data_IF_221667706733
#
_entry.id   IF_221667706733
#
_cell.length_a   1.000
_cell.length_b   1.000
_cell.length_c   1.000
_cell.angle_alpha   90.00
_cell.angle_beta   90.00
_cell.angle_gamma   90.00
#
_symmetry.space_group_name_H-M   'P 1'
#
loop_
_entity.id
_entity.type
_entity.pdbx_description
1 polymer ?
#
# COMPACT_ATOMS: atom_id res chain seq x y z
N UNK A 1 18.07 -5.69 16.69
CA UNK A 1 18.07 -5.88 15.52
C UNK A 1 19.09 -4.09 14.75
N UNK A 2 19.88 -3.95 13.94
CA UNK A 2 20.32 -3.02 13.14
C UNK A 2 18.71 -2.28 12.03
N UNK A 3 18.38 -3.12 11.61
CA UNK A 3 17.50 -3.46 10.65
C UNK A 3 15.73 -3.99 10.75
N UNK A 4 15.02 -3.50 10.82
CA UNK A 4 13.74 -4.50 11.06
C UNK A 4 12.90 -3.57 9.38
N UNK A 5 12.40 -5.11 8.93
CA UNK A 5 11.77 -4.47 7.30
C UNK A 5 10.24 -4.67 7.89
N UNK A 6 9.19 -4.59 7.78
CA UNK A 6 7.90 -4.93 7.61
C UNK A 6 7.29 -5.03 6.50
N UNK A 7 6.81 -6.02 6.05
CA UNK A 7 6.26 -6.23 4.33
C UNK A 7 4.90 -6.16 4.76
N UNK A 8 3.66 -5.63 4.00
CA UNK A 8 2.40 -6.02 4.08
C UNK A 8 2.02 -6.65 2.46
N UNK A 9 1.24 -7.27 2.28
CA UNK A 9 1.21 -8.16 0.82
C UNK A 9 -0.33 -7.61 1.24
N UNK A 10 -0.80 -6.54 0.51
CA UNK A 10 -2.51 -6.04 0.76
C UNK A 10 -3.17 -7.17 -0.35
N UNK A 11 -4.32 -7.61 0.22
CA UNK A 11 -5.63 -8.18 -0.25
C UNK A 11 -5.12 -9.61 -0.59
N UNK A 12 -3.82 -10.36 -0.37
CA UNK A 12 -3.09 -11.24 -0.24
C UNK A 12 -4.08 -12.33 0.65
N UNK A 13 -5.02 -13.51 -0.39
CA UNK A 13 -5.14 -14.39 0.43
C UNK A 13 -4.33 -15.56 1.34
N UNK A 14 -5.21 -16.31 1.97
CA UNK A 14 -3.71 -17.52 3.52
C UNK A 14 -3.59 -18.39 2.28
N UNK A 15 -5.07 -18.64 1.33
CA UNK A 15 -4.30 -19.97 0.36
C UNK A 15 -3.30 -19.90 -0.87
N UNK A 16 -2.86 -18.47 -0.95
CA UNK A 16 -2.12 -18.32 -2.32
C UNK A 16 -0.67 -19.08 -1.83
N UNK A 17 -0.10 -18.95 -0.54
CA UNK A 17 1.46 -19.74 -0.48
C UNK A 17 0.54 -21.11 -0.58
N UNK A 18 -0.09 -22.20 -0.38
CA UNK A 18 0.16 -23.16 -0.50
C UNK A 18 -0.74 -23.46 -2.11
N UNK A 19 -1.51 -22.65 -2.76
CA UNK A 19 -1.85 -23.09 -3.87
C UNK A 19 -0.42 -23.17 -5.13
N UNK A 20 0.10 -21.87 -4.82
CA UNK A 20 1.17 -21.64 -5.79
C UNK A 20 2.37 -21.82 -5.29
N UNK A 21 2.40 -23.14 -4.06
CA UNK A 21 3.81 -23.09 -3.54
C UNK A 21 4.71 -24.00 -4.34
N UNK A 22 4.45 -24.54 -6.04
CA UNK A 22 5.06 -24.80 -6.78
C UNK A 22 5.83 -24.23 -7.67
N UNK A 23 4.79 -22.87 -7.89
CA UNK A 23 5.35 -21.89 -8.84
C UNK A 23 6.99 -20.95 -8.00
N UNK A 24 6.45 -20.65 -6.67
CA UNK A 24 7.26 -19.95 -6.46
C UNK A 24 9.31 -20.34 -6.51
N UNK A 25 10.14 -19.45 -6.63
CA UNK A 25 11.16 -19.58 -6.35
C UNK A 25 11.82 -19.90 -4.78
N UNK A 26 12.87 -20.56 -4.96
CA UNK A 26 13.49 -21.11 -3.59
C UNK A 26 13.43 -19.67 -2.68
N UNK A 27 13.95 -17.98 -2.85
CA UNK A 27 13.71 -16.93 -2.09
C UNK A 27 12.49 -16.53 -1.87
N UNK A 28 12.08 -15.68 -1.35
CA UNK A 28 10.98 -14.95 -1.39
C UNK A 28 9.81 -16.00 0.00
N UNK A 29 8.59 -16.36 -0.78
CA UNK A 29 8.08 -16.71 0.54
C UNK A 29 8.37 -18.18 0.60
N UNK A 30 9.21 -19.18 -0.18
CA UNK A 30 9.58 -20.58 0.28
C UNK A 30 10.87 -20.06 1.38
N UNK A 31 11.59 -19.14 0.97
CA UNK A 31 12.91 -18.80 2.17
C UNK A 31 12.08 -18.41 3.52
N UNK A 32 11.29 -17.37 3.90
CA UNK A 32 10.94 -16.88 4.84
C UNK A 32 10.19 -18.13 5.73
N UNK A 33 9.50 -19.13 4.76
CA UNK A 33 8.89 -20.50 5.45
C UNK A 33 9.38 -21.26 6.19
N UNK A 34 10.94 -21.77 5.24
CA UNK A 34 11.77 -21.98 5.72
C UNK A 34 13.17 -21.89 6.36
N UNK A 35 13.30 -20.47 6.54
CA UNK A 35 14.44 -20.05 7.54
C UNK A 35 13.77 -19.72 8.44
N UNK A 36 12.62 -18.63 8.77
CA UNK A 36 11.83 -18.20 9.50
C UNK A 36 10.92 -18.73 10.36
N UNK A 37 9.81 -17.99 10.87
CA UNK A 37 8.47 -18.37 11.53
C UNK A 37 7.52 -18.35 11.03
N UNK A 38 6.76 -19.08 10.93
CA UNK A 38 5.52 -19.15 10.10
C UNK A 38 3.98 -19.56 10.92
N UNK A 39 3.57 -18.34 11.57
CA UNK A 39 2.47 -18.02 12.18
C UNK A 39 0.94 -18.61 11.45
N UNK A 40 0.90 -20.09 11.60
CA UNK A 40 -0.29 -20.71 10.19
C UNK A 40 -1.73 -20.41 11.00
N UNK A 41 -1.85 -20.00 12.13
CA UNK A 41 -3.24 -19.53 12.66
C UNK A 41 -3.26 -18.28 13.74
N UNK A 42 -2.75 -17.08 12.45
CA UNK A 42 -3.31 -15.88 12.60
C UNK A 42 -4.43 -15.56 12.26
N UNK A 43 -5.21 -14.55 13.02
CA UNK A 43 -6.43 -14.56 12.80
C UNK A 43 -6.53 -13.25 13.29
N UNK A 44 -7.55 -11.98 12.39
CA UNK A 44 -8.23 -11.02 12.59
C UNK A 44 -9.09 -11.57 13.49
N UNK A 45 -9.25 -10.85 14.57
CA UNK A 45 -10.61 -10.96 15.15
C UNK A 45 -12.15 -9.53 15.39
N UNK A 46 -11.58 -9.15 14.44
CA UNK A 46 -13.18 -7.86 13.86
C UNK A 46 -13.19 -8.15 12.46
N UNK A 47 -14.15 -7.45 11.86
CA UNK A 47 -14.78 -7.29 10.63
C UNK A 47 -15.11 -5.36 10.56
N UNK A 48 -15.13 -5.30 9.16
CA UNK A 48 -14.36 -5.47 8.16
C UNK A 48 -12.92 -5.31 8.14
N UNK A 49 -12.16 -5.96 7.69
CA UNK A 49 -10.78 -5.86 7.54
C UNK A 49 -10.25 -5.49 6.07
N UNK A 50 -10.53 -4.49 5.68
CA UNK A 50 -10.47 -3.35 5.10
C UNK A 50 -8.84 -3.12 4.83
N UNK A 51 -8.32 -2.40 3.83
CA UNK A 51 -7.20 -1.81 3.94
C UNK A 51 -6.47 -1.25 5.19
N UNK A 52 -7.35 -0.05 5.40
CA UNK A 52 -7.44 1.16 6.42
C UNK A 52 -7.26 0.10 7.64
N UNK A 53 -8.24 -0.54 8.17
CA UNK A 53 -8.45 -1.29 9.56
C UNK A 53 -7.15 -2.42 9.20
N UNK A 54 -6.80 -2.69 8.39
CA UNK A 54 -6.34 -4.10 8.60
C UNK A 54 -4.85 -3.71 8.54
N UNK A 55 -4.01 -2.23 7.67
CA UNK A 55 -2.78 -2.00 8.26
C UNK A 55 -2.54 -1.37 9.47
N UNK A 56 -3.45 -0.14 9.98
CA UNK A 56 -3.58 -0.29 11.66
C UNK A 56 -3.60 -1.52 12.77
N UNK A 57 -4.34 -2.37 12.42
CA UNK A 57 -4.33 -3.39 13.63
C UNK A 57 -2.89 -3.88 13.32
N UNK A 58 -2.14 -4.03 12.34
CA UNK A 58 -1.28 -5.24 11.98
C UNK A 58 -0.01 -4.13 12.85
N UNK A 59 0.00 -2.52 12.66
CA UNK A 59 1.41 -2.00 13.48
C UNK A 59 1.05 -1.49 14.45
N UNK A 60 -0.24 -1.34 14.92
CA UNK A 60 -0.52 -0.79 16.31
C UNK A 60 -0.75 -2.23 17.54
N UNK A 61 -0.92 -3.28 16.80
CA UNK A 61 -1.67 -4.37 17.37
C UNK A 61 -2.69 -4.27 17.98
N UNK A 62 -3.41 -3.34 18.11
CA UNK A 62 -4.62 -3.05 18.38
C UNK A 62 -5.88 -3.29 17.61
N UNK A 63 -7.21 -3.38 18.14
CA UNK A 63 -8.64 -3.52 17.27
C UNK A 63 -8.45 -2.15 16.56
N UNK A 64 -9.86 -1.68 15.66
CA UNK A 64 -10.47 -0.80 15.18
C UNK A 64 -11.09 0.13 16.57
N UNK A 65 -11.68 -0.49 17.41
CA UNK A 65 -11.93 -0.52 18.79
C UNK A 65 -11.24 0.26 19.86
N UNK A 66 -9.89 0.16 19.57
CA UNK A 66 -9.03 0.85 19.87
C UNK A 66 -8.08 2.32 19.10
N UNK A 67 -7.72 1.38 18.25
CA UNK A 67 -7.06 2.67 17.18
C UNK A 67 -7.52 3.55 16.58
N UNK A 68 -9.43 3.61 16.58
CA UNK A 68 -10.27 4.58 15.97
C UNK A 68 -10.25 4.04 14.23
N UNK A 69 -9.15 3.15 13.87
CA UNK A 69 -9.21 3.31 12.09
C UNK A 69 -10.62 2.23 11.90
N UNK A 70 -11.94 2.15 11.42
CA UNK A 70 -12.88 1.43 11.71
C UNK A 70 -13.26 0.65 10.16
N UNK A 71 -12.85 1.64 9.01
CA UNK A 71 -12.93 1.42 7.99
C UNK A 71 -12.18 2.54 7.08
N UNK A 72 -12.05 2.26 5.70
CA UNK A 72 -11.13 3.06 4.66
C UNK A 72 -12.51 4.32 4.62
N UNK A 73 -13.48 4.33 4.56
CA UNK A 73 -14.19 5.20 4.86
C UNK A 73 -15.49 4.97 5.97
N UNK A 74 -15.87 6.06 6.22
CA UNK A 74 -16.77 6.19 7.49
C UNK A 74 -17.58 7.26 7.72
N UNK A 75 -18.94 7.57 7.77
CA UNK A 75 -19.57 8.73 8.57
C UNK A 75 -19.30 9.18 9.52
N UNK A 76 -19.01 10.47 9.47
CA UNK A 76 -18.96 11.12 10.65
C UNK A 76 -19.94 11.84 10.91
N UNK A 77 -20.74 11.41 12.64
CA UNK A 77 -22.05 12.11 13.02
C UNK A 77 -21.79 13.19 13.33
N UNK A 78 -20.40 13.74 13.78
CA UNK A 78 -20.49 14.87 14.47
C UNK A 78 -20.07 15.39 13.21
N UNK A 79 -19.06 15.44 12.62
CA UNK A 79 -19.08 16.41 11.36
C UNK A 79 -20.55 16.35 10.01
N UNK A 80 -21.46 15.67 10.20
CA UNK A 80 -22.26 15.44 9.19
C UNK A 80 -21.84 14.81 7.52
N UNK A 81 -20.35 14.29 7.72
CA UNK A 81 -19.96 13.90 6.54
C UNK A 81 -19.55 12.59 6.39
N UNK A 82 -18.96 12.02 5.09
CA UNK A 82 -18.31 10.66 5.00
C UNK A 82 -16.49 11.35 4.68
N UNK A 83 -15.83 10.65 6.03
CA UNK A 83 -14.56 10.88 6.20
C UNK A 83 -13.98 9.79 5.86
N UNK A 84 -12.84 10.08 4.88
CA UNK A 84 -11.69 9.10 4.47
C UNK A 84 -10.54 8.70 5.68
N UNK A 85 -10.23 7.65 6.15
CA UNK A 85 -9.50 7.80 6.93
C UNK A 85 -7.56 7.76 7.51
N UNK A 86 -7.17 8.73 6.57
CA UNK A 86 -6.05 9.55 6.59
C UNK A 86 -5.90 10.72 5.97
N UNK A 87 -7.44 11.13 5.51
CA UNK A 87 -7.43 12.69 5.22
C UNK A 87 -7.28 13.42 6.15
N UNK A 88 -6.40 14.50 5.85
CA UNK A 88 -6.24 15.89 6.82
C UNK A 88 -6.68 17.04 6.01
N UNK A 89 -7.03 17.97 5.89
CA UNK A 89 -7.10 19.08 5.13
C UNK A 89 -6.16 19.88 5.66
N UNK A 90 -5.58 20.12 6.52
CA UNK A 90 -4.88 20.86 7.44
C UNK A 90 -3.37 21.02 6.45
N UNK A 91 -3.16 19.39 6.09
CA UNK A 91 -1.53 19.03 5.63
C UNK A 91 -1.84 19.71 4.15
N UNK A 92 -0.64 19.47 3.67
CA UNK A 92 0.02 20.11 2.25
C UNK A 92 0.50 18.78 1.47
N UNK A 93 0.51 18.62 0.07
CA UNK A 93 1.13 17.71 -0.73
C UNK A 93 2.63 18.03 -0.79
N UNK A 94 3.66 16.97 -0.52
CA UNK A 94 5.06 17.58 -0.57
C UNK A 94 6.10 16.29 -1.59
N UNK A 95 5.78 16.88 -2.69
CA UNK A 95 6.51 16.37 -4.08
C UNK A 95 5.93 16.51 -4.99
N UNK A 96 4.19 16.90 -5.18
CA UNK A 96 3.49 17.24 -6.31
C UNK A 96 2.04 18.63 -5.83
N UNK A 97 2.15 19.05 -6.81
CA UNK A 97 1.22 20.57 -6.92
C UNK A 97 -0.39 19.72 -7.18
N UNK A 98 -0.85 19.16 -5.93
CA UNK A 98 -1.96 18.47 -6.12
C UNK A 98 -2.62 18.16 -4.56
N UNK A 99 -3.85 17.46 -4.28
CA UNK A 99 -4.35 17.43 -2.96
C UNK A 99 -3.97 15.63 -2.46
N UNK A 100 -3.06 15.36 -3.44
CA UNK A 100 -2.67 14.18 -3.42
C UNK A 100 -1.93 13.58 -1.52
N UNK A 101 -1.43 14.48 -1.34
CA UNK A 101 -0.17 14.70 0.09
C UNK A 101 -1.51 15.46 1.53
N UNK A 102 -2.55 15.62 1.18
CA UNK A 102 -3.27 16.11 2.26
C UNK A 102 -3.51 14.88 3.33
N UNK A 103 -3.24 14.29 3.69
CA UNK A 103 -3.07 12.94 4.50
C UNK A 103 -2.16 13.15 5.94
N UNK A 104 -2.77 12.22 6.83
CA UNK A 104 -1.58 12.07 8.13
C UNK A 104 -2.66 11.13 9.10
N UNK A 105 -1.92 10.35 10.39
CA UNK A 105 -2.67 9.48 10.90
C UNK A 105 -3.41 10.02 11.96
N UNK A 106 -3.43 11.31 12.45
CA UNK A 106 -3.98 12.41 12.94
C UNK A 106 -5.89 10.99 13.41
N UNK A 107 -6.50 10.69 12.62
CA UNK A 107 -7.71 9.88 13.12
C UNK A 107 -7.38 8.34 14.17
N UNK A 108 -5.75 7.82 13.67
CA UNK A 108 -5.31 7.17 14.62
C UNK A 108 -5.04 7.13 15.91
N UNK A 109 -5.88 6.55 17.27
CA UNK A 109 -5.78 7.28 18.36
C UNK A 109 -4.61 6.47 19.16
N UNK A 110 -3.95 5.43 18.28
CA UNK A 110 -3.09 4.73 19.19
C UNK A 110 -1.83 4.87 18.19
N UNK A 111 -0.25 4.38 19.44
CA UNK A 111 0.95 4.23 18.47
C UNK A 111 1.38 2.90 17.49
N UNK A 112 2.10 3.13 16.87
CA UNK A 112 2.65 2.10 15.97
C UNK A 112 4.08 1.58 16.17
N UNK A 113 4.31 0.37 16.32
CA UNK A 113 5.42 -0.64 16.28
C UNK A 113 6.58 0.48 16.46
N UNK A 114 6.18 1.49 15.46
CA UNK A 114 7.48 2.28 14.54
C UNK A 114 8.00 3.91 15.63
N UNK A 115 6.10 3.88 16.58
CA UNK A 115 5.70 4.99 17.47
C UNK A 115 6.96 4.89 18.33
N UNK A 116 6.79 3.57 19.21
CA UNK A 116 7.53 3.02 20.32
C UNK A 116 8.60 2.60 20.11
N UNK A 117 9.08 1.88 18.77
CA UNK A 117 10.96 2.07 18.45
C UNK A 117 11.14 3.76 18.71
N UNK A 118 10.68 4.76 17.80
CA UNK A 118 10.86 6.03 18.70
C UNK A 118 10.85 6.55 19.66
N UNK A 119 9.75 6.78 20.81
CA UNK A 119 10.16 6.44 21.93
C UNK A 119 11.13 6.08 22.63
N UNK A 120 10.74 4.77 22.39
CA UNK A 120 12.17 3.65 22.79
C UNK A 120 13.67 4.12 22.72
N UNK A 121 14.15 4.47 21.55
CA UNK A 121 14.93 4.75 21.52
C UNK A 121 15.79 6.75 21.31
N UNK A 122 14.50 7.19 22.34
CA UNK A 122 14.65 8.69 22.32
C UNK A 122 14.74 9.25 20.78
N UNK A 123 13.96 9.11 20.16
CA UNK A 123 14.07 9.35 18.32
C UNK A 123 15.07 9.07 17.77
N UNK A 124 16.58 8.61 18.09
CA UNK A 124 17.25 7.86 17.60
C UNK A 124 17.46 6.92 16.21
N UNK A 125 16.02 5.92 16.52
CA UNK A 125 15.50 5.25 15.50
C UNK A 125 15.39 6.09 14.02
N UNK A 126 15.15 5.62 13.15
CA UNK A 126 14.47 6.24 11.54
C UNK A 126 13.31 4.66 11.20
N UNK A 127 12.19 5.72 11.28
CA UNK A 127 11.25 5.12 10.87
C UNK A 127 10.37 5.21 9.48
N UNK A 128 10.38 4.87 8.37
CA UNK A 128 10.17 5.29 6.96
C UNK A 128 8.98 4.42 6.67
N UNK A 129 7.76 5.01 6.21
CA UNK A 129 6.89 3.74 5.02
C UNK A 129 6.68 4.22 4.48
N UNK A 130 6.73 2.82 3.16
CA UNK A 130 6.07 3.44 1.72
C UNK A 130 5.71 2.11 1.33
N UNK A 131 4.23 3.02 0.47
CA UNK A 131 3.11 2.19 -0.14
C UNK A 131 2.72 2.62 -1.40
N UNK A 132 1.65 1.46 -2.27
CA UNK A 132 1.14 2.18 -3.43
C UNK A 132 -0.08 3.24 -2.82
N UNK A 133 -0.56 3.22 -2.38
CA UNK A 133 -2.04 4.21 -1.79
C UNK A 133 -1.19 4.69 0.12
N UNK A 134 -2.03 5.97 0.46
CA UNK A 134 -1.42 6.90 1.08
C UNK A 134 -2.08 6.04 2.36
N UNK A 135 -3.00 5.45 2.63
CA UNK A 135 -3.50 4.88 4.07
C UNK A 135 -2.87 3.77 3.79
N UNK A 136 -2.23 3.19 3.00
CA UNK A 136 -0.88 1.85 3.35
C UNK A 136 0.33 2.42 3.89
N UNK A 137 0.30 3.93 3.87
CA UNK A 137 1.95 4.43 4.42
C UNK A 137 1.67 4.89 5.31
N UNK A 138 0.66 5.92 5.45
CA UNK A 138 0.19 6.67 6.53
C UNK A 138 0.22 5.93 7.79
N UNK A 139 -1.02 4.90 7.74
CA UNK A 139 -1.25 4.07 9.34
C UNK A 139 -0.18 3.07 9.46
N UNK A 140 0.96 2.38 8.79
CA UNK A 140 2.42 1.70 9.23
C UNK A 140 3.21 2.64 9.87
N UNK A 141 2.70 3.56 8.59
CA UNK A 141 4.02 4.99 9.92
C UNK A 141 4.07 5.31 10.84
N UNK A 142 2.69 5.70 11.47
CA UNK A 142 2.13 6.34 12.35
C UNK A 142 2.36 7.78 12.79
N UNK A 143 2.49 8.35 14.04
CA UNK A 143 2.65 9.27 14.25
C UNK A 143 3.73 10.11 14.15
N UNK A 144 5.31 9.50 14.85
CA UNK A 144 6.39 9.62 14.78
C UNK A 144 7.65 9.08 13.35
N UNK A 145 6.95 8.51 12.65
CA UNK A 145 7.16 8.24 10.90
C UNK A 145 8.81 9.75 10.84
N UNK A 146 9.74 9.21 10.23
CA UNK A 146 10.62 9.99 9.95
C UNK A 146 9.54 10.37 8.38
N UNK A 147 9.08 9.62 7.52
CA UNK A 147 8.68 9.91 6.37
C UNK A 147 7.49 8.89 6.27
N UNK A 148 6.37 8.91 5.46
CA UNK A 148 5.50 8.37 5.28
C UNK A 148 5.27 8.44 3.65
N UNK A 149 5.35 7.52 2.30
CA UNK A 149 5.47 7.78 0.94
C UNK A 149 4.61 6.84 0.22
N UNK A 150 4.22 7.21 -0.47
CA UNK A 150 2.61 6.81 -1.42
C UNK A 150 2.94 7.36 -2.96
N UNK A 151 2.20 6.29 -3.76
CA UNK A 151 2.65 6.82 -4.83
C UNK A 151 1.24 7.62 -5.50
N UNK A 152 1.75 8.98 -6.42
CA UNK A 152 0.66 9.71 -6.78
C UNK A 152 -0.11 9.26 -7.72
N UNK A 153 -1.15 8.57 -8.14
CA UNK A 153 -1.72 8.58 -9.57
C UNK A 153 -1.79 9.56 -10.68
N UNK A 154 -1.53 10.88 -10.60
CA UNK A 154 -1.41 11.86 -11.05
C UNK A 154 -0.16 12.13 -12.00
N UNK A 155 0.71 11.91 -11.03
CA UNK A 155 2.24 12.45 -11.79
C UNK A 155 3.05 10.96 -11.89
N UNK A 156 2.66 9.91 -10.96
CA UNK A 156 3.16 8.63 -11.34
C UNK A 156 4.79 8.70 -10.25
N UNK A 157 4.79 9.98 -9.09
CA UNK A 157 5.85 10.13 -8.33
C UNK A 157 5.29 9.70 -7.21
N UNK A 158 6.41 9.19 -6.02
CA UNK A 158 6.36 9.39 -4.99
C UNK A 158 6.13 10.54 -4.41
N UNK A 159 4.96 10.58 -3.69
CA UNK A 159 4.90 12.01 -2.44
C UNK A 159 5.09 11.99 -1.11
N UNK A 160 5.08 13.01 -0.41
CA UNK A 160 4.27 13.03 0.65
C UNK A 160 3.68 13.58 1.47
N UNK A 161 2.86 14.05 2.59
CA UNK A 161 2.63 14.73 3.64
C UNK A 161 3.47 15.87 4.34
N UNK A 162 3.21 17.25 4.08
CA UNK A 162 3.49 17.82 5.23
C UNK A 162 3.94 17.62 6.62
N UNK A 163 2.83 17.16 6.71
CA UNK A 163 2.73 16.04 8.49
C UNK A 163 4.11 15.62 8.67
N UNK A 164 4.82 15.00 7.66
CA UNK A 164 5.83 13.89 8.45
C UNK A 164 7.36 15.29 7.92
N UNK A 165 7.40 16.31 6.55
CA UNK A 165 8.38 17.13 6.64
C UNK A 165 7.74 17.97 5.28
N UNK A 166 8.66 18.86 5.03
CA UNK A 166 8.26 20.23 4.15
C UNK A 166 8.90 19.83 3.09
N UNK A 167 9.74 18.82 2.66
CA UNK A 167 10.44 18.49 1.44
C UNK A 167 10.37 17.15 1.36
N UNK A 168 10.60 16.44 0.18
CA UNK A 168 11.01 15.05 0.01
C UNK A 168 12.61 15.14 0.37
N UNK A 169 13.04 14.21 1.22
CA UNK A 169 14.75 13.88 0.97
C UNK A 169 14.91 13.63 -0.79
N UNK A 170 16.36 13.82 -0.24
CA UNK A 170 17.37 14.03 -1.54
C UNK A 170 17.28 12.91 -2.62
N UNK A 171 17.05 11.56 -1.86
CA UNK A 171 17.35 10.45 -2.46
C UNK A 171 15.64 9.55 -2.83
N UNK A 172 14.29 10.08 -2.46
CA UNK A 172 13.35 9.89 -2.77
C UNK A 172 13.23 11.43 -3.86
N UNK A 173 13.45 12.15 -4.26
CA UNK A 173 13.51 13.08 -5.31
C UNK A 173 14.47 12.71 -6.29
N UNK A 174 15.31 12.09 -6.03
CA UNK A 174 16.64 11.22 -6.81
C UNK A 174 15.74 10.14 -7.58
N UNK A 175 14.77 9.20 -6.36
CA UNK A 175 14.10 8.14 -7.38
C UNK A 175 12.93 8.73 -8.04
N UNK A 176 12.39 9.42 -7.91
CA UNK A 176 11.22 9.97 -9.16
C UNK A 176 11.81 10.61 -9.75
N UNK A 177 12.74 11.05 -10.24
CA UNK A 177 14.03 11.52 -11.61
C UNK A 177 13.41 10.17 -12.76
N UNK A 178 13.88 9.41 -11.83
CA UNK A 178 13.94 7.75 -13.09
C UNK A 178 12.82 7.44 -13.69
N UNK A 179 11.59 8.30 -13.41
CA UNK A 179 10.59 8.37 -14.68
C UNK A 179 9.67 6.94 -14.57
N UNK A 180 9.88 6.05 -13.49
CA UNK A 180 9.99 4.56 -13.58
C UNK A 180 8.13 4.42 -13.81
N UNK A 181 7.24 4.80 -13.58
CA UNK A 181 5.81 4.96 -13.84
C UNK A 181 5.74 5.02 -15.11
N UNK A 182 6.26 6.40 -15.87
CA UNK A 182 6.59 6.22 -17.38
C UNK A 182 7.05 5.10 -17.86
N UNK A 183 7.96 4.88 -17.87
CA UNK A 183 8.78 3.76 -17.98
C UNK A 183 8.03 2.20 -18.59
N UNK A 184 7.48 2.31 -17.32
CA UNK A 184 6.74 0.60 -17.39
C UNK A 184 5.09 0.81 -18.01
N UNK A 185 4.85 2.10 -18.07
CA UNK A 185 3.29 2.35 -18.98
C UNK A 185 3.93 2.71 -20.54
N UNK A 186 4.79 2.99 -20.80
CA UNK A 186 5.06 2.73 -22.31
C UNK A 186 5.29 1.58 -23.29
N UNK A 187 5.09 0.24 -21.77
CA UNK A 187 5.03 -1.01 -22.46
C UNK A 187 3.69 -1.86 -22.31
N UNK A 188 3.61 -3.05 -22.86
CA UNK A 188 2.77 -3.89 -22.82
C UNK A 188 2.94 -4.90 -21.40
N UNK A 189 2.22 -4.91 -21.05
CA UNK A 189 2.01 -5.69 -19.38
C UNK A 189 1.67 -7.31 -19.79
N UNK A 190 2.48 -7.96 -19.84
CA UNK A 190 2.24 -9.42 -20.63
C UNK A 190 2.59 -10.45 -19.21
N UNK A 191 1.97 -11.58 -19.08
CA UNK A 191 1.84 -12.65 -18.40
C UNK A 191 3.69 -12.55 -18.31
N UNK A 192 4.26 -13.02 -16.56
CA UNK A 192 5.28 -12.72 -16.75
C UNK A 192 6.13 -14.14 -16.72
N UNK A 193 5.16 -15.05 -16.52
CA UNK A 193 5.58 -16.41 -16.56
C UNK A 193 4.37 -17.31 -17.96
N UNK A 194 5.26 -18.52 -18.47
CA UNK A 194 4.23 -19.25 -19.52
C UNK A 194 2.69 -19.44 -19.19
N UNK A 195 1.78 -19.32 -20.05
CA UNK A 195 0.34 -19.09 -19.40
C UNK A 195 0.07 -20.63 -18.40
N UNK A 196 0.61 -21.79 -19.03
CA UNK A 196 0.51 -23.44 -18.01
C UNK A 196 0.89 -23.15 -16.81
N UNK A 197 1.72 -22.04 -16.27
CA UNK A 197 1.69 -21.46 -14.85
C UNK A 197 0.63 -21.67 -14.17
N UNK A 198 -0.16 -20.47 -14.90
CA UNK A 198 -1.29 -20.48 -14.25
C UNK A 198 -2.47 -20.78 -14.08
N UNK A 199 -2.53 -22.53 -14.07
CA UNK A 199 -3.72 -22.90 -14.94
C UNK A 199 -4.16 -23.40 -13.50
N UNK A 200 -3.74 -23.37 -12.05
CA UNK A 200 -4.12 -23.10 -10.59
C UNK A 200 -4.89 -21.67 -10.44
N UNK A 201 -4.84 -20.57 -11.68
CA UNK A 201 -5.52 -19.77 -11.33
C UNK A 201 -7.21 -19.88 -12.34
N UNK A 202 -7.60 -18.91 -12.29
CA UNK A 202 -9.19 -18.79 -13.08
C UNK A 202 -8.91 -18.38 -14.04
N UNK A 203 -9.58 -18.62 -15.10
CA UNK A 203 -9.48 -18.50 -16.82
C UNK A 203 -9.24 -16.91 -16.95
N UNK A 204 -8.09 -16.29 -18.02
CA UNK A 204 -8.42 -15.07 -18.15
C UNK A 204 -8.79 -14.82 -18.80
N UNK A 205 -9.91 -13.93 -18.49
CA UNK A 205 -11.35 -13.45 -18.20
C UNK A 205 -12.35 -14.02 -17.68
N UNK A 206 -12.57 -13.71 -16.51
CA UNK A 206 -12.82 -14.21 -15.25
C UNK A 206 -14.22 -13.67 -15.35
N UNK A 207 -15.24 -13.93 -14.99
CA UNK A 207 -16.64 -12.93 -15.23
C UNK A 207 -16.29 -12.15 -13.57
N UNK A 208 -15.25 -11.84 -12.95
CA UNK A 208 -15.14 -11.67 -11.82
C UNK A 208 -14.00 -10.39 -12.16
N UNK A 209 -13.43 -10.31 -13.24
CA UNK A 209 -12.54 -9.65 -13.54
C UNK A 209 -13.08 -8.41 -14.54
N UNK A 210 -12.76 -7.01 -14.19
CA UNK A 210 -13.42 -6.08 -14.96
C UNK A 210 -12.23 -5.70 -16.13
N UNK A 211 -12.79 -5.41 -17.12
CA UNK A 211 -11.62 -4.52 -18.10
C UNK A 211 -11.38 -3.28 -17.99
N UNK A 212 -10.03 -3.40 -17.85
CA UNK A 212 -9.45 -1.15 -17.68
C UNK A 212 -10.61 -1.00 -19.19
N UNK A 213 -11.01 0.62 -18.75
CA UNK A 213 -11.74 1.84 -19.32
C UNK A 213 -10.92 1.67 -21.00
N UNK A 214 -11.49 1.24 -22.14
CA UNK A 214 -11.02 1.00 -23.47
C UNK A 214 -10.43 -0.40 -23.92
N UNK A 215 -10.74 -0.98 -23.20
CA UNK A 215 -10.36 -2.66 -23.65
C UNK A 215 -11.75 -3.74 -23.15
N UNK A 216 -11.89 -4.57 -24.26
CA UNK A 216 -13.08 -5.65 -24.68
C UNK A 216 -13.37 -6.51 -23.56
N UNK A 217 -11.86 -7.09 -22.86
CA UNK A 217 -12.21 -8.26 -21.91
C UNK A 217 -10.63 -7.67 -21.10
N UNK A 218 -10.74 -8.31 -19.94
CA UNK A 218 -9.69 -8.08 -19.09
C UNK A 218 -8.42 -9.48 -19.25
N UNK A 219 -7.85 -9.30 -20.75
CA UNK A 219 -7.00 -10.32 -20.67
C UNK A 219 -5.77 -9.86 -21.36
N UNK A 220 -4.66 -10.44 -20.96
CA UNK A 220 -3.63 -10.45 -20.94
C UNK A 220 -2.83 -10.74 -22.72
N UNK A 221 -2.14 -10.16 -23.21
CA UNK A 221 -1.40 -8.97 -22.58
C UNK A 221 -2.48 -7.41 -22.91
N UNK A 222 -1.98 -6.58 -21.51
CA UNK A 222 -2.35 -4.99 -21.47
C UNK A 222 -2.01 -4.39 -22.59
N UNK A 223 -2.06 -4.22 -23.70
CA UNK A 223 -1.45 -2.55 -24.14
C UNK A 223 -1.83 -1.25 -23.61
N UNK A 224 -0.56 -1.24 -22.54
CA UNK A 224 -0.41 -0.25 -21.62
C UNK A 224 -0.96 1.26 -22.29
N UNK A 225 0.30 1.63 -23.29
CA UNK A 225 0.40 2.69 -24.06
C UNK A 225 -1.14 2.78 -24.31
N UNK A 226 -2.34 2.33 -24.67
CA UNK A 226 -3.07 2.36 -25.46
C UNK A 226 -4.38 2.96 -24.40
N UNK A 227 -4.30 2.21 -23.01
CA UNK A 227 -5.19 1.93 -22.11
C UNK A 227 -4.76 3.60 -21.39
N UNK A 228 -3.50 4.19 -21.34
CA UNK A 228 -3.25 5.50 -21.06
C UNK A 228 -4.07 6.38 -21.27
N UNK A 229 -4.29 6.43 -22.85
CA UNK A 229 -5.28 7.55 -23.68
C UNK A 229 -6.78 7.72 -22.93
N UNK A 230 -6.98 6.28 -22.46
CA UNK A 230 -8.28 6.40 -21.72
C UNK A 230 -8.78 6.55 -20.01
N UNK A 231 -7.48 5.83 -19.50
CA UNK A 231 -7.86 5.74 -18.18
C UNK A 231 -6.78 7.04 -17.31
N UNK A 232 -5.91 7.56 -18.27
CA UNK A 232 -4.42 8.19 -17.64
C UNK A 232 -3.85 7.50 -16.72
N UNK A 233 -2.38 8.37 -16.12
CA UNK A 233 -1.58 7.54 -15.21
C UNK A 233 -2.29 6.77 -13.73
N UNK A 234 -3.47 7.00 -13.80
CA UNK A 234 -4.18 6.80 -12.47
C UNK A 234 -4.98 4.99 -12.78
N UNK A 235 -4.42 4.58 -13.79
CA UNK A 235 -5.08 3.00 -14.24
C UNK A 235 -4.22 2.14 -13.38
N UNK A 236 -3.72 2.28 -12.57
CA UNK A 236 -2.67 1.99 -11.32
C UNK A 236 -3.58 1.63 -10.31
#
# INVERSE_FOLDING_TARGET
PKLVVGIVVDQMRFDYINRYWNDYGDDGFRRLISEGYNCTNTHFNYIPTYTGPGHASIYTGATPSTHGIISNYWYDRELEEYGYCVSDADMNTVGADNESGKMSPAKMLTTTLGDELRLFSMNRSKVISIGLKDRSAVLPGGHMANFAFWLDSETGDFVSSSYYGLRLPKWAQKFNKKDLCEAYLSEKWELLLPSKVYDESLNDNSAYEEPFAGQKYPKFPHDLPELLKENGKGLI
#
